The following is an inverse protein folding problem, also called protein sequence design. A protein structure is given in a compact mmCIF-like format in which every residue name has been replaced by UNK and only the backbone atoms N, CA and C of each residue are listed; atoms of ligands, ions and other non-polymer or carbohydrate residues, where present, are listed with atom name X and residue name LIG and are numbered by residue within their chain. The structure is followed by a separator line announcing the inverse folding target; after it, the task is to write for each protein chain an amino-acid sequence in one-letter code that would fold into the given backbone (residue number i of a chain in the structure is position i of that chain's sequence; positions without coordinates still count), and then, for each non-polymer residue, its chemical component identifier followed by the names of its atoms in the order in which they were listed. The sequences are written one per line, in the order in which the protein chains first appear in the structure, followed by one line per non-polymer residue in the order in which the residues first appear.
data_IF_584677044109
#
_entry.id   IF_584677044109
#
_cell.length_a   1.000
_cell.length_b   1.000
_cell.length_c   1.000
_cell.angle_alpha   90.00
_cell.angle_beta   90.00
_cell.angle_gamma   90.00
#
_symmetry.space_group_name_H-M   'P 1'
#
loop_
_entity.id
_entity.type
_entity.pdbx_description
1 polymer ?
#
# COMPACT_ATOMS: atom_id res chain seq x y z
N UNK A 1 5.15 -15.33 -13.56
CA UNK A 1 4.09 -14.12 -13.94
C UNK A 1 2.99 -15.19 -13.26
N UNK A 2 2.58 -16.47 -14.07
CA UNK A 2 1.55 -16.81 -14.48
C UNK A 2 0.88 -17.64 -12.92
N UNK A 3 1.23 -17.67 -12.24
CA UNK A 3 0.71 -18.13 -10.82
C UNK A 3 0.01 -16.84 -10.09
N UNK A 4 0.69 -15.78 -10.31
CA UNK A 4 0.08 -14.88 -9.50
C UNK A 4 -1.34 -14.40 -10.12
N UNK A 5 -1.54 -14.23 -11.49
CA UNK A 5 -2.28 -13.92 -12.78
C UNK A 5 -3.53 -15.61 -11.54
N UNK A 6 -3.35 -16.12 -11.96
CA UNK A 6 -3.93 -16.99 -11.52
C UNK A 6 -4.56 -17.55 -10.06
N UNK A 7 -4.16 -17.04 -8.65
CA UNK A 7 -4.03 -16.38 -7.51
C UNK A 7 -5.27 -15.44 -7.69
N UNK A 8 -5.27 -14.65 -8.46
CA UNK A 8 -5.86 -13.50 -8.79
C UNK A 8 -7.26 -13.10 -8.82
N UNK A 9 -7.06 -14.34 -10.34
CA UNK A 9 -8.61 -14.52 -10.64
C UNK A 9 -9.38 -15.83 -10.13
N UNK A 10 -8.27 -16.57 -8.61
CA UNK A 10 -9.45 -17.39 -7.91
C UNK A 10 -9.66 -15.90 -6.27
N UNK A 11 -10.07 -15.11 -6.99
CA UNK A 11 -10.67 -14.33 -6.16
C UNK A 11 -9.94 -14.33 -4.49
N UNK A 12 -8.40 -14.52 -4.46
CA UNK A 12 -8.04 -14.43 -3.29
C UNK A 12 -7.76 -13.17 -2.51
N UNK A 13 -7.75 -11.71 -3.67
CA UNK A 13 -7.15 -10.51 -3.22
C UNK A 13 -8.61 -9.92 -2.05
N UNK A 14 -9.58 -10.05 -2.50
CA UNK A 14 -10.13 -9.76 -1.59
C UNK A 14 -10.42 -10.17 0.12
N UNK A 15 -10.19 -11.61 0.29
CA UNK A 15 -10.10 -12.71 1.04
C UNK A 15 -8.84 -11.94 2.18
N UNK A 16 -7.85 -11.58 1.56
CA UNK A 16 -6.60 -11.14 1.90
C UNK A 16 -6.36 -9.55 2.34
N UNK A 17 -7.32 -8.59 1.93
CA UNK A 17 -7.66 -7.48 2.33
C UNK A 17 -8.53 -7.64 3.30
N UNK A 18 -9.34 -8.09 3.61
CA UNK A 18 -10.06 -8.38 5.09
C UNK A 18 -8.99 -8.60 5.91
N UNK A 19 -8.05 -9.73 5.59
CA UNK A 19 -6.92 -10.16 6.82
C UNK A 19 -6.12 -9.45 7.39
N UNK A 20 -6.47 -8.23 6.82
CA UNK A 20 -5.07 -6.80 7.04
C UNK A 20 -5.93 -6.33 8.51
N UNK A 21 -7.21 -6.51 8.55
CA UNK A 21 -8.17 -6.00 9.59
C UNK A 21 -8.18 -6.44 10.62
N UNK A 22 -7.42 -7.78 10.91
CA UNK A 22 -8.00 -8.94 11.67
C UNK A 22 -7.39 -8.64 12.91
N UNK A 23 -7.49 -9.11 14.09
CA UNK A 23 -7.03 -8.64 15.70
C UNK A 23 -5.35 -9.23 15.67
N UNK A 24 -4.76 -10.25 15.39
CA UNK A 24 -3.75 -11.08 15.10
C UNK A 24 -2.62 -10.29 14.20
N UNK A 25 -1.51 -10.23 14.78
CA UNK A 25 -0.27 -9.28 14.50
C UNK A 25 -0.23 -10.29 12.76
N UNK A 26 0.21 -11.89 12.84
CA UNK A 26 0.79 -12.55 12.10
C UNK A 26 -0.15 -12.87 11.02
N UNK A 27 -1.47 -12.58 11.11
CA UNK A 27 -2.60 -12.63 10.24
C UNK A 27 -2.06 -11.57 9.26
N UNK A 28 -2.26 -10.10 9.70
CA UNK A 28 -1.87 -9.20 8.97
C UNK A 28 -0.75 -9.38 8.01
N UNK A 29 0.36 -9.68 8.83
CA UNK A 29 1.51 -9.58 8.40
C UNK A 29 1.90 -10.53 6.78
N UNK A 30 1.27 -11.71 6.87
CA UNK A 30 0.74 -12.89 6.32
C UNK A 30 0.02 -12.71 4.71
N UNK A 31 -0.85 -11.71 5.33
CA UNK A 31 -1.48 -11.12 4.50
C UNK A 31 -0.67 -9.64 3.70
N UNK A 32 -0.15 -8.77 3.67
CA UNK A 32 0.84 -7.85 4.16
C UNK A 32 1.66 -8.65 2.66
N UNK A 33 2.40 -9.70 3.57
CA UNK A 33 3.13 -10.18 2.52
C UNK A 33 2.37 -11.20 1.27
N UNK A 34 1.87 -12.18 1.39
CA UNK A 34 1.00 -12.17 0.45
C UNK A 34 0.50 -11.19 -1.23
N UNK A 35 0.27 -10.12 -0.51
CA UNK A 35 -0.57 -8.95 -1.15
C UNK A 35 0.37 -8.35 -2.04
N UNK A 36 1.54 -8.20 -1.56
CA UNK A 36 2.93 -7.14 -1.75
C UNK A 36 3.15 -8.26 -2.89
N UNK A 37 3.44 -9.05 -2.90
CA UNK A 37 3.75 -10.19 -4.15
C UNK A 37 2.63 -10.42 -5.66
N UNK A 38 1.72 -10.07 -4.86
CA UNK A 38 0.18 -10.42 -5.92
C UNK A 38 0.30 -8.90 -6.33
N UNK A 39 0.24 -7.96 -6.09
CA UNK A 39 -0.25 -6.57 -6.56
C UNK A 39 1.13 -6.25 -7.63
N UNK A 40 2.14 -7.13 -7.55
CA UNK A 40 3.08 -6.77 -9.03
C UNK A 40 2.67 -7.37 -10.15
N UNK A 41 1.69 -8.45 -10.19
CA UNK A 41 0.38 -8.59 -11.85
C UNK A 41 -0.49 -7.39 -11.99
N UNK A 42 -0.75 -6.63 -12.71
CA UNK A 42 -0.91 -5.06 -13.05
C UNK A 42 -2.66 -5.96 -12.86
N UNK A 43 -3.14 -6.95 -13.30
CA UNK A 43 -4.81 -7.49 -13.11
C UNK A 43 -4.83 -7.50 -11.71
N UNK A 44 -3.76 -8.26 -10.29
CA UNK A 44 -4.53 -8.16 -9.37
C UNK A 44 -4.48 -6.70 -8.85
N UNK A 45 -3.26 -5.80 -9.12
CA UNK A 45 -3.19 -4.58 -9.22
C UNK A 45 -4.44 -3.95 -9.27
N UNK A 46 -5.51 -4.09 -10.43
CA UNK A 46 -6.28 -3.57 -10.74
C UNK A 46 -7.15 -3.76 -10.07
N UNK A 47 -7.51 -5.15 -9.53
CA UNK A 47 -8.74 -5.70 -8.64
C UNK A 47 -8.17 -4.76 -7.09
N UNK A 48 -7.40 -4.87 -6.64
CA UNK A 48 -6.77 -4.37 -5.03
C UNK A 48 -7.63 -3.12 -4.93
N UNK A 49 -7.04 -2.19 -5.98
CA UNK A 49 -7.43 -0.92 -5.89
C UNK A 49 -8.79 -0.52 -5.74
N UNK A 50 -9.49 -1.56 -6.36
CA UNK A 50 -11.16 -1.58 -6.43
C UNK A 50 -12.25 -1.85 -5.55
N UNK A 51 -10.77 -2.88 -4.83
CA UNK A 51 -11.69 -3.56 -3.38
C UNK A 51 -11.94 -2.21 -2.55
N UNK A 52 -12.59 -2.28 -2.18
CA UNK A 52 -13.01 -1.57 -0.75
C UNK A 52 -11.98 -1.90 0.05
N UNK A 53 -12.11 -0.97 1.53
CA UNK A 53 -10.93 -0.95 2.55
C UNK A 53 -9.70 -1.16 1.92
N UNK A 54 -8.98 -1.91 0.73
CA UNK A 54 -7.58 -2.15 0.78
C UNK A 54 -6.36 -1.18 0.86
N UNK A 55 -6.81 0.00 0.29
CA UNK A 55 -6.13 0.95 0.32
C UNK A 55 -5.01 1.58 1.91
N UNK A 56 -6.98 2.37 2.48
CA UNK A 56 -6.82 2.66 3.84
C UNK A 56 -6.38 1.37 4.93
N UNK A 57 -6.82 -0.17 5.19
CA UNK A 57 -6.44 -0.81 5.99
C UNK A 57 -4.65 -0.85 5.82
N UNK A 58 -4.29 -0.80 3.90
CA UNK A 58 -2.66 -1.28 3.99
C UNK A 58 -1.96 0.01 5.09
N UNK A 59 -2.56 1.29 4.72
CA UNK A 59 -2.04 2.31 5.57
C UNK A 59 -1.74 2.03 6.52
N UNK A 60 -3.15 2.03 7.73
CA UNK A 60 -2.75 1.39 9.44
C UNK A 60 -1.98 0.63 9.58
N UNK A 61 -1.56 -0.10 8.02
CA UNK A 61 -0.68 -1.14 8.78
C UNK A 61 0.93 -0.54 8.60
N UNK A 62 0.99 0.85 8.20
CA UNK A 62 1.91 1.89 8.28
C UNK A 62 2.62 2.41 9.80
N UNK A 63 1.51 2.06 10.08
CA UNK A 63 1.60 2.77 12.09
C UNK A 63 2.53 2.00 12.91
N UNK A 64 3.86 2.87 12.97
CA UNK A 64 5.12 2.16 13.69
C UNK A 64 4.49 1.71 15.19
N UNK A 65 3.47 2.19 15.56
CA UNK A 65 2.95 1.69 17.04
C UNK A 65 2.48 -0.12 16.84
N UNK A 66 2.74 -0.38 15.92
CA UNK A 66 1.89 -1.91 15.45
C UNK A 66 3.72 -2.63 15.18
N UNK A 67 3.93 -3.49 16.65
CA UNK A 67 5.22 -3.87 16.51
C UNK A 67 4.71 -5.49 15.47
N UNK A 68 6.25 -5.86 15.35
CA UNK A 68 6.33 -7.51 15.18
C UNK A 68 5.35 -7.75 13.18
N UNK A 69 5.57 -6.47 12.64
CA UNK A 69 4.89 -6.69 11.49
C UNK A 69 6.34 -6.07 10.65
N UNK A 70 6.30 -6.66 9.54
CA UNK A 70 7.71 -6.14 8.63
C UNK A 70 7.10 -4.85 7.81
N UNK A 71 6.91 -3.52 7.94
CA UNK A 71 6.72 -2.21 7.38
C UNK A 71 7.34 -2.43 5.82
N UNK A 72 8.03 -3.27 5.09
CA UNK A 72 8.50 -3.19 3.69
C UNK A 72 7.29 -3.40 3.03
N UNK A 73 6.18 -4.50 3.68
CA UNK A 73 5.32 -5.43 2.81
C UNK A 73 3.95 -3.96 2.73
N UNK A 74 3.94 -3.80 3.34
CA UNK A 74 2.67 -2.43 2.85
C UNK A 74 3.68 -1.35 2.53
N UNK A 75 4.53 -0.94 2.73
CA UNK A 75 4.90 -0.12 2.11
C UNK A 75 5.32 -0.52 0.19
N UNK A 76 5.46 -1.68 0.20
CA UNK A 76 5.57 -2.43 -1.13
C UNK A 76 4.11 -2.16 -1.84
N UNK A 77 3.23 -2.49 -1.23
CA UNK A 77 2.11 -2.60 -1.83
C UNK A 77 1.69 -1.23 -2.21
N UNK A 78 1.52 -0.27 -1.23
CA UNK A 78 1.48 1.30 -1.72
C UNK A 78 2.27 1.77 -2.62
N UNK A 79 3.49 1.26 -2.83
CA UNK A 79 4.30 2.03 -4.00
C UNK A 79 3.87 1.49 -5.21
N UNK A 80 3.61 0.01 -4.98
CA UNK A 80 2.81 -0.53 -6.56
C UNK A 80 1.76 0.17 -7.45
N UNK A 81 0.65 1.31 -6.62
CA UNK A 81 -0.21 1.97 -6.64
C UNK A 81 -0.30 3.27 -7.63
N UNK A 82 1.27 3.83 -6.48
CA UNK A 82 1.68 5.52 -6.93
C UNK A 82 1.08 6.08 -8.50
N UNK A 83 1.28 5.34 -9.67
CA UNK A 83 0.93 5.32 -10.79
C UNK A 83 -0.68 6.24 -11.02
N UNK A 84 -1.81 5.95 -9.87
CA UNK A 84 -2.94 6.03 -9.54
C UNK A 84 -2.98 7.67 -9.11
N UNK A 85 -3.79 8.94 -9.48
CA UNK A 85 -4.07 10.27 -8.92
C UNK A 85 -5.08 9.65 -8.00
N UNK A 86 -5.79 8.85 -7.88
CA UNK A 86 -6.57 8.56 -7.03
C UNK A 86 -6.14 7.91 -5.89
N UNK A 87 -5.40 7.15 -6.12
CA UNK A 87 -5.04 6.14 -4.98
C UNK A 87 -3.88 6.84 -4.28
N UNK A 88 -3.05 7.92 -4.79
CA UNK A 88 -2.25 8.67 -3.83
C UNK A 88 -3.25 9.34 -2.61
N UNK A 89 -4.39 10.37 -3.57
CA UNK A 89 -5.08 11.01 -2.60
C UNK A 89 -5.95 10.29 -1.56
N UNK A 90 -5.87 9.06 -1.88
CA UNK A 90 -6.47 7.86 -0.71
C UNK A 90 -5.55 7.85 0.06
N UNK A 91 -4.13 7.23 -0.04
CA UNK A 91 -3.14 7.27 0.54
C UNK A 91 -3.30 8.35 1.69
N UNK A 92 -3.38 9.92 1.00
CA UNK A 92 -2.74 11.46 1.45
C UNK A 92 -3.78 11.19 2.67
N UNK A 93 -5.26 10.87 2.48
CA UNK A 93 -6.64 10.98 3.62
C UNK A 93 -6.65 10.22 4.20
N UNK A 94 -6.01 9.02 4.26
CA UNK A 94 -5.68 7.99 5.23
C UNK A 94 -4.61 8.32 6.69
N UNK A 95 -3.91 9.16 5.91
CA UNK A 95 -2.90 9.50 6.76
C UNK A 95 -1.47 9.43 6.30
N UNK A 96 -1.21 8.75 5.34
CA UNK A 96 0.23 7.43 5.35
C UNK A 96 1.53 8.44 5.03
N UNK A 97 1.17 9.77 4.70
CA UNK A 97 2.42 10.72 5.00
C UNK A 97 2.78 10.52 6.50
N UNK A 98 2.58 10.84 7.59
CA UNK A 98 2.66 11.12 8.72
C UNK A 98 3.41 9.42 9.30
N UNK A 99 2.58 8.61 8.55
CA UNK A 99 3.38 7.02 9.34
C UNK A 99 4.69 7.17 8.87
N UNK A 100 4.64 7.22 6.95
CA UNK A 100 5.87 7.27 6.46
C UNK A 100 6.83 8.01 6.72
N UNK A 101 7.21 9.53 7.57
CA UNK A 101 8.22 10.39 7.77
C UNK A 101 8.50 9.47 9.49
N UNK A 102 8.10 9.07 9.89
CA UNK A 102 8.38 8.21 11.37
C UNK A 102 8.88 6.98 10.69
N UNK A 103 8.49 5.85 9.34
CA UNK A 103 9.22 4.99 9.29
C UNK A 103 10.38 4.96 8.22
N UNK A 104 10.56 6.42 7.55
CA UNK A 104 12.19 6.66 7.30
C UNK A 104 13.11 7.19 8.42
N UNK A 105 12.63 7.61 9.71
CA UNK A 105 13.84 7.50 10.68
C UNK A 105 14.15 6.42 11.27
N UNK A 106 13.33 5.36 11.16
CA UNK A 106 13.66 4.07 11.30
C UNK A 106 14.27 2.70 9.95
N UNK A 107 14.22 3.75 8.91
CA UNK A 107 15.26 3.25 7.73
C UNK A 107 14.40 2.07 7.06
N UNK A 108 12.82 2.33 7.26
CA UNK A 108 12.36 1.05 6.73
C UNK A 108 12.14 1.07 5.19
N UNK A 109 12.79 -0.04 4.37
CA UNK A 109 12.57 -0.41 2.63
C UNK A 109 11.93 0.34 1.95
N UNK A 110 11.86 1.34 1.07
CA UNK A 110 11.05 2.27 0.70
C UNK A 110 10.41 3.28 0.66
N UNK A 111 10.45 3.52 2.31
CA UNK A 111 8.99 3.93 2.77
C UNK A 111 9.82 6.08 2.35
N UNK A 112 10.72 6.25 2.01
CA UNK A 112 11.39 7.66 1.56
C UNK A 112 11.10 7.80 -0.27
N UNK A 113 11.01 6.57 -1.26
CA UNK A 113 10.84 6.67 -2.04
C UNK A 113 8.95 6.71 -2.22
N UNK A 114 8.68 6.38 -1.39
CA UNK A 114 6.95 5.92 -1.30
C UNK A 114 6.48 7.59 -0.68
N UNK A 115 7.29 7.87 0.27
CA UNK A 115 6.93 9.38 1.04
C UNK A 115 6.76 10.61 -0.26
N UNK A 116 8.47 10.47 -0.86
CA UNK A 116 7.94 11.53 -2.35
C UNK A 116 7.25 11.27 -3.69
N UNK A 117 6.66 9.84 -3.59
CA UNK A 117 6.25 9.69 -4.49
C UNK A 117 4.50 10.20 -4.37
N UNK A 118 4.27 10.23 -3.08
CA UNK A 118 3.02 10.78 -2.90
C UNK A 118 3.35 12.73 -3.07
N UNK A 119 4.31 13.02 -2.67
CA UNK A 119 4.29 14.63 -3.12
C UNK A 119 4.26 14.75 -4.64
N UNK A 120 4.41 14.59 -5.41
CA UNK A 120 4.68 14.70 -6.62
C UNK A 120 3.80 15.42 -7.54
N UNK A 121 2.08 14.98 -6.56
CA UNK A 121 0.94 15.80 -7.34
C UNK A 121 0.87 17.45 -6.87
N UNK A 122 1.82 18.07 -5.73
CA UNK A 122 2.08 19.10 -5.73
C UNK A 122 2.85 19.99 -6.45
N UNK A 123 3.59 19.89 -6.92
CA UNK A 123 4.79 20.17 -7.72
C UNK A 123 4.42 20.42 -9.72
N UNK A 124 3.43 19.84 -9.75
CA UNK A 124 2.84 20.19 -11.05
C UNK A 124 1.70 21.54 -10.93
N UNK A 125 1.21 21.74 -10.24
CA UNK A 125 0.42 22.26 -9.49
C UNK A 125 0.71 24.07 -9.19
N UNK A 126 1.89 24.25 -9.06
CA UNK A 126 2.52 25.73 -9.14
C UNK A 126 2.95 25.95 -10.36
N UNK A 127 3.53 25.13 -11.48
CA UNK A 127 4.24 25.73 -12.29
C UNK A 127 2.94 25.85 -13.92
N UNK A 128 1.24 26.02 -13.62
CA UNK A 128 0.51 26.20 -14.59
C UNK A 128 -0.15 27.34 -14.21
N UNK A 129 0.47 28.13 -14.57
CA UNK A 129 0.53 29.41 -15.41
C UNK A 129 1.89 30.48 -15.22
N UNK A 130 1.68 31.21 -16.54
CA UNK A 130 1.10 31.74 -17.36
C UNK A 130 0.22 30.93 -18.60
#
# INVERSE_FOLDING_TARGET
MKTRKLIGELGCISPLIKMLDCKAVEEKEAAAKALSLLVLHAGNRRIFRKTEGGIVSTVQLLDPLIQNLDKKYPVSILASLLNSKKCRKQMIAAGASGHLKKLMEMDVEGSKKLLDGLGRGKIWGVFARP
#
